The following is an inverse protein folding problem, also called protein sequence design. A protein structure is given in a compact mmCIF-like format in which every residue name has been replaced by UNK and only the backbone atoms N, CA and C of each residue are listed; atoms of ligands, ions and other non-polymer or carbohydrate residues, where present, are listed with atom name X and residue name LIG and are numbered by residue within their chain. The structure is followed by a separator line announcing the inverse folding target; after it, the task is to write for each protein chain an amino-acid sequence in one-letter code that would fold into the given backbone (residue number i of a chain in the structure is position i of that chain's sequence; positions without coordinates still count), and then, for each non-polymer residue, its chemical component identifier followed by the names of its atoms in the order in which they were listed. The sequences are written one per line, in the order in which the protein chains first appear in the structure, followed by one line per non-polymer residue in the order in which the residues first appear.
data_IF_759037289976
#
_entry.id   IF_759037289976
#
_cell.length_a   1.000
_cell.length_b   1.000
_cell.length_c   1.000
_cell.angle_alpha   90.00
_cell.angle_beta   90.00
_cell.angle_gamma   90.00
#
_symmetry.space_group_name_H-M   'P 1'
#
loop_
_entity.id
_entity.type
_entity.pdbx_description
1 polymer ?
#
# COMPACT_ATOMS: atom_id res chain seq x y z
N UNK A 1 -14.12 1.66 -14.04
CA UNK A 1 -13.82 2.04 -13.13
C UNK A 1 -14.93 3.34 -12.59
N UNK A 2 -15.81 3.06 -12.58
CA UNK A 2 -16.65 4.23 -12.35
C UNK A 2 -17.59 4.76 -10.71
N UNK A 3 -17.02 3.63 -9.97
CA UNK A 3 -18.13 3.73 -8.51
C UNK A 3 -17.90 4.58 -7.69
N UNK A 4 -16.74 5.13 -7.60
CA UNK A 4 -15.85 6.42 -6.35
C UNK A 4 -15.51 7.76 -7.16
N UNK A 5 -15.31 7.48 -8.83
CA UNK A 5 -15.40 8.88 -9.16
C UNK A 5 -16.66 9.70 -9.13
N UNK A 6 -17.95 9.06 -9.44
CA UNK A 6 -18.99 9.31 -9.46
C UNK A 6 -19.75 9.84 -8.18
N UNK A 7 -19.23 8.88 -7.15
CA UNK A 7 -19.68 9.87 -6.09
C UNK A 7 -18.59 11.25 -5.65
N UNK A 8 -17.62 10.93 -5.83
CA UNK A 8 -16.96 12.25 -5.80
C UNK A 8 -16.96 13.48 -6.80
N UNK A 9 -17.32 13.22 -8.06
CA UNK A 9 -17.72 13.85 -8.53
C UNK A 9 -18.88 14.83 -8.01
N UNK A 10 -20.21 13.89 -8.25
CA UNK A 10 -21.11 14.02 -6.95
C UNK A 10 -21.15 15.51 -6.35
N UNK A 11 -19.95 15.00 -5.18
CA UNK A 11 -19.88 16.29 -3.87
C UNK A 11 -19.28 17.76 -4.88
N UNK A 12 -18.19 17.00 -5.75
CA UNK A 12 -17.45 18.38 -6.76
C UNK A 12 -17.93 19.08 -7.26
N UNK A 13 -19.50 18.51 -7.48
CA UNK A 13 -20.16 19.58 -8.29
C UNK A 13 -21.21 20.48 -7.99
N UNK A 14 -20.75 20.50 -6.43
CA UNK A 14 -21.75 20.99 -5.44
C UNK A 14 -21.27 22.71 -5.67
N UNK A 15 -20.08 23.33 -6.38
CA UNK A 15 -19.30 24.42 -6.53
C UNK A 15 -19.58 25.18 -5.17
N UNK A 16 -19.42 24.82 -4.02
CA UNK A 16 -19.18 25.11 -2.80
C UNK A 16 -17.59 24.73 -1.95
N UNK A 17 -17.07 25.64 -1.38
CA UNK A 17 -16.04 25.53 -0.65
C UNK A 17 -15.49 23.94 0.08
N UNK A 18 -16.88 24.12 0.58
CA UNK A 18 -17.38 23.09 1.91
C UNK A 18 -17.82 21.09 1.22
N UNK A 19 -17.94 21.53 0.17
CA UNK A 19 -18.49 20.31 -1.25
C UNK A 19 -17.42 20.07 -1.69
N UNK A 20 -16.17 20.84 -1.90
CA UNK A 20 -14.69 20.17 -2.38
C UNK A 20 -13.80 20.17 -1.50
N UNK A 21 -13.72 20.59 -0.23
CA UNK A 21 -13.06 20.04 1.75
C UNK A 21 -13.48 18.46 1.72
N UNK A 22 -15.27 18.52 1.87
CA UNK A 22 -15.69 17.34 2.24
C UNK A 22 -15.23 16.00 0.61
N UNK A 23 -15.32 16.32 -0.27
CA UNK A 23 -14.66 15.71 -0.81
C UNK A 23 -13.19 14.87 -1.04
N UNK A 24 -12.57 16.09 -1.03
CA UNK A 24 -11.09 15.92 -0.47
C UNK A 24 -11.30 15.01 1.13
N UNK A 25 -11.40 15.22 1.88
CA UNK A 25 -11.56 14.49 2.99
C UNK A 25 -12.05 12.85 2.82
N UNK A 26 -13.11 13.16 1.89
CA UNK A 26 -13.57 11.55 2.08
C UNK A 26 -12.58 10.85 1.29
N UNK A 27 -12.04 11.34 0.18
CA UNK A 27 -10.98 10.82 -0.83
C UNK A 27 -9.69 10.29 0.07
N UNK A 28 -8.96 11.45 0.96
CA UNK A 28 -8.36 11.12 1.90
C UNK A 28 -8.63 9.82 2.65
N UNK A 29 -9.79 9.76 3.65
CA UNK A 29 -10.24 8.47 4.39
C UNK A 29 -10.44 7.10 3.42
N UNK A 30 -11.12 6.91 2.32
CA UNK A 30 -10.83 5.94 1.44
C UNK A 30 -9.30 5.33 0.96
N UNK A 31 -8.68 6.21 0.48
CA UNK A 31 -7.65 6.22 -0.41
C UNK A 31 -6.19 5.69 0.54
N UNK A 32 -6.21 6.43 2.14
CA UNK A 32 -5.26 5.98 3.14
C UNK A 32 -5.75 5.55 4.43
N UNK A 33 -7.08 5.01 4.40
CA UNK A 33 -7.90 5.07 5.78
C UNK A 33 -7.80 3.42 6.38
N UNK A 34 -7.63 2.41 5.40
CA UNK A 34 -7.22 1.48 5.99
C UNK A 34 -5.40 1.19 6.41
N UNK A 35 -4.91 1.82 5.90
CA UNK A 35 -3.13 2.10 6.35
C UNK A 35 -2.95 3.11 7.54
N UNK A 36 -4.00 3.79 7.13
CA UNK A 36 -3.47 4.72 9.03
C UNK A 36 -4.71 3.85 10.01
N UNK A 37 -5.88 3.41 9.79
CA UNK A 37 -6.38 2.67 10.73
C UNK A 37 -5.37 1.96 11.11
N UNK A 38 -4.33 1.12 10.39
CA UNK A 38 -3.40 -0.29 10.92
C UNK A 38 -2.71 0.86 12.03
N UNK A 39 -2.19 1.71 11.53
CA UNK A 39 -0.98 2.16 12.10
C UNK A 39 -1.39 3.03 13.50
N UNK A 40 -2.61 3.66 13.78
CA UNK A 40 -3.39 3.83 14.75
C UNK A 40 -3.55 3.15 15.77
N UNK A 41 -4.19 1.94 14.96
CA UNK A 41 -4.17 0.71 16.09
C UNK A 41 -3.06 0.30 16.74
N UNK A 42 -2.37 0.14 15.85
CA UNK A 42 -0.91 -0.67 16.55
C UNK A 42 -0.61 0.84 17.52
N UNK A 43 -0.29 1.54 17.46
CA UNK A 43 -0.18 2.90 18.00
C UNK A 43 -0.75 3.19 20.09
N UNK A 44 -2.25 2.77 19.49
CA UNK A 44 -3.03 2.83 20.43
C UNK A 44 -3.38 1.87 21.58
N UNK A 45 -2.45 0.53 20.65
CA UNK A 45 -2.78 -0.97 21.26
C UNK A 45 -1.28 -0.13 22.62
N UNK A 46 -0.10 0.09 21.97
CA UNK A 46 0.64 0.23 22.77
C UNK A 46 0.70 1.21 24.06
N UNK A 47 0.67 2.26 23.38
CA UNK A 47 0.35 3.34 24.26
C UNK A 47 -0.76 3.32 25.39
N UNK A 48 -1.69 2.67 25.29
CA UNK A 48 -2.82 2.19 26.17
C UNK A 48 -2.63 1.10 27.21
N UNK A 49 -1.39 0.47 26.70
CA UNK A 49 -1.12 -0.63 27.78
C UNK A 49 0.57 -0.20 28.58
N UNK A 50 0.86 1.00 28.47
CA UNK A 50 1.98 1.26 29.08
C UNK A 50 1.63 1.03 30.39
N UNK A 51 1.98 0.59 31.57
CA UNK A 51 1.80 0.66 32.80
C UNK A 51 1.07 -0.46 33.28
N UNK A 52 0.19 -1.30 32.20
CA UNK A 52 -0.52 -2.90 32.66
C UNK A 52 0.12 -3.57 31.56
N UNK A 53 0.82 -3.64 31.24
CA UNK A 53 1.86 -5.12 30.58
C UNK A 53 3.71 -4.38 31.22
N UNK A 54 4.01 -5.78 31.67
CA UNK A 54 5.47 -5.63 32.43
C UNK A 54 5.87 -6.71 32.43
N UNK A 55 6.84 -6.52 31.89
CA UNK A 55 8.08 -5.26 31.42
C UNK A 55 7.40 -4.82 30.61
N UNK A 56 7.88 -3.64 29.95
CA UNK A 56 7.55 -2.20 28.99
C UNK A 56 7.88 -3.11 27.77
N UNK A 57 8.80 -3.65 27.30
CA UNK A 57 9.64 -4.85 26.71
C UNK A 57 8.29 -5.37 25.77
N UNK A 58 8.10 -6.03 26.52
CA UNK A 58 6.65 -6.89 26.10
C UNK A 58 5.93 -6.03 24.84
N UNK A 59 5.93 -4.89 25.50
CA UNK A 59 5.12 -3.94 24.04
C UNK A 59 6.03 -3.57 22.70
N UNK A 60 6.82 -3.29 23.15
CA UNK A 60 8.38 -3.42 21.84
C UNK A 60 7.94 -4.40 21.32
N UNK A 61 7.74 -5.77 21.90
CA UNK A 61 7.81 -7.15 20.98
C UNK A 61 6.51 -7.30 20.55
N UNK A 62 5.48 -6.70 20.85
CA UNK A 62 4.30 -6.96 20.40
C UNK A 62 4.75 -6.00 18.72
N UNK A 63 4.77 -4.55 19.15
CA UNK A 63 5.11 -3.48 18.08
C UNK A 63 5.74 -4.49 16.59
N UNK A 64 6.88 -5.01 17.14
CA UNK A 64 7.76 -5.61 15.97
C UNK A 64 7.67 -6.97 15.58
N UNK A 65 6.78 -7.62 16.44
CA UNK A 65 5.75 -8.97 15.23
C UNK A 65 4.94 -8.67 14.72
N UNK A 66 4.53 -7.32 14.89
CA UNK A 66 2.97 -7.05 13.79
C UNK A 66 3.63 -6.23 12.69
N UNK A 67 5.14 -5.61 13.07
CA UNK A 67 5.35 -4.91 11.95
C UNK A 67 6.02 -6.55 10.84
N UNK A 68 6.94 -6.77 11.30
CA UNK A 68 7.19 -8.08 10.19
C UNK A 68 5.80 -9.07 9.95
N UNK A 69 5.21 -9.13 10.21
CA UNK A 69 4.09 -9.57 9.88
C UNK A 69 3.10 -8.30 8.73
N UNK A 70 3.26 -7.73 8.68
CA UNK A 70 2.95 -6.60 7.60
C UNK A 70 3.66 -6.51 6.49
N UNK A 71 4.62 -6.41 7.05
CA UNK A 71 6.00 -6.26 5.87
C UNK A 71 6.18 -7.75 5.09
N UNK A 72 6.06 -9.06 5.99
CA UNK A 72 6.66 -9.94 5.01
C UNK A 72 5.41 -10.49 4.42
N UNK A 73 4.28 -10.16 5.42
CA UNK A 73 2.63 -10.54 4.16
C UNK A 73 2.73 -10.14 2.43
N UNK A 74 2.98 -9.12 3.09
CA UNK A 74 2.90 -7.64 1.81
C UNK A 74 4.00 -8.00 1.14
N UNK A 75 4.91 -8.52 0.99
CA UNK A 75 6.10 -8.56 0.05
C UNK A 75 5.64 -10.23 -0.41
N UNK A 76 5.00 -11.03 0.23
CA UNK A 76 4.86 -12.49 0.03
C UNK A 76 3.46 -12.16 -1.23
N UNK A 77 2.83 -11.70 -0.71
CA UNK A 77 1.44 -11.33 -1.57
C UNK A 77 1.87 -10.64 -2.95
N UNK A 78 2.70 -9.69 -3.04
CA UNK A 78 3.23 -8.70 -3.85
C UNK A 78 2.92 -9.35 -5.44
N UNK A 79 3.60 -10.89 -5.74
CA UNK A 79 3.30 -11.03 -6.91
C UNK A 79 1.49 -11.33 -7.59
N UNK A 80 1.35 -11.72 -6.44
CA UNK A 80 -0.13 -12.24 -6.72
C UNK A 80 -1.33 -10.86 -7.15
N UNK A 81 -0.81 -10.09 -6.21
CA UNK A 81 -1.82 -8.69 -6.10
C UNK A 81 -2.14 -7.77 -7.61
N UNK A 82 -1.33 -7.54 -8.17
CA UNK A 82 -1.18 -6.88 -9.94
C UNK A 82 -1.61 -8.06 -10.28
N UNK A 83 -1.11 -9.29 -10.53
CA UNK A 83 -1.30 -10.16 -11.07
C UNK A 83 -3.16 -10.61 -11.24
N UNK A 84 -3.38 -10.37 -10.20
CA UNK A 84 -4.92 -11.23 -10.01
C UNK A 84 -5.99 -9.93 -10.20
N UNK A 85 -5.49 -8.64 -9.47
CA UNK A 85 -6.57 -7.41 -9.83
C UNK A 85 -6.71 -7.48 -11.61
N UNK A 86 -5.07 -8.02 -12.30
CA UNK A 86 -5.32 -7.71 -14.05
C UNK A 86 -6.77 -8.80 -14.59
N UNK A 87 -6.65 -10.24 -13.83
CA UNK A 87 -7.41 -11.55 -14.46
C UNK A 87 -8.46 -10.68 -14.26
N UNK A 88 -8.61 -10.13 -12.76
CA UNK A 88 -10.33 -9.88 -12.27
C UNK A 88 -10.93 -8.82 -13.19
N UNK A 89 -10.15 -7.53 -13.67
CA UNK A 89 -10.52 -6.87 -14.96
C UNK A 89 -10.41 -7.53 -16.14
N UNK A 90 -10.23 -8.04 -16.61
CA UNK A 90 -10.43 -9.25 -17.76
C UNK A 90 -11.70 -9.55 -17.70
N UNK A 91 -11.98 -10.61 -16.74
CA UNK A 91 -13.27 -11.32 -16.64
C UNK A 91 -14.25 -10.45 -16.73
N UNK A 92 -14.41 -9.39 -15.81
CA UNK A 92 -14.99 -8.33 -15.95
C UNK A 92 -15.40 -7.44 -17.19
N UNK A 93 -14.39 -7.09 -17.75
CA UNK A 93 -14.53 -6.87 -19.19
C UNK A 93 -15.49 -8.25 -20.44
N UNK A 94 -15.19 -8.78 -20.35
CA UNK A 94 -15.56 -10.45 -20.76
C UNK A 94 -16.70 -10.33 -20.70
N UNK A 95 -17.06 -9.86 -19.56
CA UNK A 95 -18.94 -10.01 -18.91
C UNK A 95 -18.74 -11.71 -18.30
N UNK A 96 -17.13 -12.00 -17.82
CA UNK A 96 -17.35 -13.73 -17.34
C UNK A 96 -17.28 -13.48 -15.81
N UNK A 97 -18.16 -13.17 -15.07
CA UNK A 97 -18.40 -12.77 -14.05
C UNK A 97 -18.22 -14.29 -12.67
N UNK A 98 -18.79 -15.14 -13.29
CA UNK A 98 -18.66 -16.22 -12.39
C UNK A 98 -17.83 -16.75 -12.57
N UNK A 99 -16.49 -16.71 -13.31
CA UNK A 99 -14.88 -16.96 -13.18
C UNK A 99 -14.52 -16.23 -11.88
N UNK A 100 -14.87 -15.28 -11.18
CA UNK A 100 -14.37 -14.43 -10.22
C UNK A 100 -13.86 -14.87 -9.45
N UNK A 101 -15.16 -15.62 -8.50
CA UNK A 101 -14.86 -15.78 -7.26
C UNK A 101 -14.13 -17.13 -7.14
N UNK A 102 -14.70 -18.65 -8.28
CA UNK A 102 -13.61 -19.63 -7.92
C UNK A 102 -12.16 -19.64 -8.38
N UNK A 103 -11.97 -18.56 -9.07
CA UNK A 103 -10.11 -18.06 -8.70
C UNK A 103 -9.96 -17.10 -7.91
N UNK A 104 -10.50 -16.29 -7.46
CA UNK A 104 -10.36 -15.80 -5.79
C UNK A 104 -9.86 -17.03 -4.81
N UNK A 105 -10.77 -18.42 -4.69
CA UNK A 105 -10.77 -19.38 -3.87
C UNK A 105 -9.75 -20.07 -4.07
N UNK A 106 -8.90 -20.39 -5.16
CA UNK A 106 -7.48 -20.93 -5.94
C UNK A 106 -6.37 -20.08 -5.41
N UNK A 107 -6.17 -18.41 -5.56
CA UNK A 107 -5.18 -17.59 -5.05
C UNK A 107 -5.75 -17.35 -3.31
N UNK A 108 -6.13 -17.67 -2.88
CA UNK A 108 -6.68 -17.51 -1.54
C UNK A 108 -6.07 -19.23 -0.75
N UNK A 109 -6.23 -20.00 -1.44
CA UNK A 109 -5.77 -21.53 -0.97
C UNK A 109 -4.45 -21.28 -1.55
N UNK A 110 -3.80 -21.18 -2.62
CA UNK A 110 -2.22 -20.51 -2.28
C UNK A 110 -1.79 -20.24 -1.79
N UNK A 111 -2.05 -19.08 -1.68
CA UNK A 111 -1.83 -17.90 -0.67
C UNK A 111 -1.23 -18.18 0.89
N UNK A 112 -2.78 -18.75 1.56
CA UNK A 112 -2.30 -19.66 2.83
C UNK A 112 -1.90 -21.08 2.55
N UNK A 113 -1.56 -21.30 1.79
CA UNK A 113 -0.20 -22.84 1.49
C UNK A 113 0.52 -22.18 1.67
N UNK A 114 0.80 -20.90 0.95
CA UNK A 114 2.17 -21.00 1.07
C UNK A 114 2.98 -20.36 2.23
N UNK A 115 2.03 -19.08 2.88
CA UNK A 115 2.53 -18.33 3.96
C UNK A 115 1.84 -19.81 5.16
N UNK A 116 1.65 -20.39 5.39
CA UNK A 116 1.32 -21.69 6.26
C UNK A 116 2.64 -21.98 6.58
N UNK A 117 2.99 -22.69 4.81
CA UNK A 117 4.28 -23.34 5.15
C UNK A 117 5.38 -22.75 5.54
N UNK A 118 5.97 -21.40 4.67
CA UNK A 118 6.67 -20.46 5.14
C UNK A 118 6.20 -20.06 6.59
N UNK A 119 5.52 -20.08 7.28
CA UNK A 119 5.25 -19.12 8.55
C UNK A 119 5.46 -20.64 9.52
N UNK A 120 4.86 -21.81 9.17
CA UNK A 120 5.43 -22.80 10.37
C UNK A 120 6.85 -22.95 10.12
N UNK A 121 7.65 -23.05 9.01
CA UNK A 121 8.76 -23.17 9.01
C UNK A 121 9.77 -22.05 9.75
N UNK A 122 9.57 -20.87 9.82
CA UNK A 122 10.12 -20.01 10.42
C UNK A 122 9.75 -20.18 11.58
N UNK A 123 8.39 -20.29 12.07
CA UNK A 123 8.02 -20.81 13.56
C UNK A 123 8.97 -21.95 14.19
N UNK A 124 9.06 -23.09 13.36
CA UNK A 124 9.92 -24.14 13.97
C UNK A 124 11.46 -23.93 14.15
N UNK A 125 12.48 -23.15 13.09
CA UNK A 125 13.40 -23.12 12.80
C UNK A 125 14.21 -21.59 13.64
N UNK A 126 13.47 -20.69 13.10
CA UNK A 126 13.88 -19.42 14.01
C UNK A 126 13.25 -18.81 15.07
N UNK A 127 12.00 -19.66 16.00
CA UNK A 127 11.62 -19.25 17.17
C UNK A 127 11.89 -20.24 18.17
N UNK A 128 12.65 -21.01 17.98
CA UNK A 128 12.64 -22.68 19.22
C UNK A 128 12.53 -22.06 20.40
N UNK A 129 13.34 -20.94 20.86
CA UNK A 129 13.27 -20.47 22.40
C UNK A 129 11.53 -20.04 22.75
N UNK A 130 10.67 -19.43 21.89
CA UNK A 130 9.57 -19.00 21.80
C UNK A 130 8.89 -19.79 22.29
N UNK A 131 7.51 -19.87 22.99
CA UNK A 131 6.63 -20.43 23.72
C UNK A 131 5.75 -20.51 22.22
N UNK A 132 5.14 -22.12 22.68
CA UNK A 132 3.96 -22.56 21.29
C UNK A 132 2.97 -21.55 20.89
N UNK A 133 2.42 -20.96 22.26
CA UNK A 133 1.22 -20.17 21.42
C UNK A 133 1.66 -18.77 20.72
N UNK A 134 2.79 -18.39 21.13
CA UNK A 134 3.60 -16.99 20.99
C UNK A 134 3.81 -17.94 19.15
N UNK A 135 4.06 -18.96 18.57
CA UNK A 135 4.48 -19.21 17.87
C UNK A 135 3.12 -19.48 16.70
N UNK A 136 2.12 -19.77 17.17
CA UNK A 136 0.88 -20.37 16.65
C UNK A 136 0.15 -18.98 16.14
N UNK A 137 0.18 -18.16 16.94
CA UNK A 137 -0.37 -16.60 16.57
C UNK A 137 0.42 -16.33 15.48
N UNK A 138 1.96 -16.45 15.56
CA UNK A 138 2.52 -15.62 14.29
C UNK A 138 2.30 -16.15 13.14
N UNK A 139 1.95 -17.56 13.19
CA UNK A 139 2.04 -18.28 11.45
C UNK A 139 0.54 -17.84 11.69
N UNK A 140 -0.03 -17.75 12.27
CA UNK A 140 -1.92 -17.67 12.42
C UNK A 140 -2.16 -16.05 11.57
N UNK A 141 -1.47 -15.17 12.11
CA UNK A 141 -1.19 -14.21 11.79
C UNK A 141 -0.65 -13.78 10.78
N UNK A 142 0.71 -14.56 10.29
CA UNK A 142 1.02 -14.67 8.67
C UNK A 142 -0.07 -14.98 7.91
N UNK A 143 -0.63 -15.68 8.32
CA UNK A 143 -1.60 -16.43 7.16
C UNK A 143 -3.04 -15.58 7.15
N UNK A 144 -3.67 -15.10 7.84
CA UNK A 144 -4.72 -14.07 7.86
C UNK A 144 -4.16 -12.86 7.37
N UNK A 145 -2.62 -12.20 7.42
CA UNK A 145 -2.95 -10.77 7.06
C UNK A 145 -2.93 -10.93 5.52
N UNK A 146 -1.73 -12.08 5.23
CA UNK A 146 -1.20 -12.52 3.63
C UNK A 146 -2.80 -12.50 2.87
N UNK A 147 -3.67 -13.57 3.43
CA UNK A 147 -5.26 -13.33 3.09
C UNK A 147 -5.90 -11.84 2.87
N UNK A 148 -5.83 -10.93 3.94
CA UNK A 148 -6.38 -9.81 3.72
C UNK A 148 -6.06 -9.17 2.68
N UNK A 149 -4.55 -8.96 2.24
CA UNK A 149 -4.11 -8.29 1.30
C UNK A 149 -4.61 -9.14 -0.04
N UNK A 150 -4.89 -10.27 -0.27
CA UNK A 150 -5.45 -10.56 -1.25
C UNK A 150 -6.92 -9.97 -1.51
N UNK A 151 -7.70 -10.41 -0.38
CA UNK A 151 -9.51 -9.52 -0.19
C UNK A 151 -9.33 -8.22 -0.58
N UNK A 152 -8.35 -7.22 0.24
CA UNK A 152 -8.59 -6.44 -0.35
C UNK A 152 -8.34 -5.52 -1.85
N UNK A 153 -7.28 -6.33 -2.45
CA UNK A 153 -7.15 -5.71 -3.76
C UNK A 153 -8.26 -6.49 -4.30
N UNK A 154 -9.00 -7.50 -4.27
CA UNK A 154 -9.92 -8.05 -4.42
C UNK A 154 -11.18 -6.71 -5.13
N UNK A 155 -11.33 -6.39 -3.69
CA UNK A 155 -12.94 -5.52 -3.12
C UNK A 155 -12.51 -4.14 -4.06
N UNK A 156 -11.28 -3.96 -3.91
CA UNK A 156 -10.69 -2.74 -4.74
C UNK A 156 -11.06 -2.24 -6.00
N UNK A 157 -10.95 -3.83 -6.78
CA UNK A 157 -11.71 -3.95 -7.95
C UNK A 157 -12.58 -3.68 -8.12
N UNK A 158 -13.42 -4.47 -7.15
CA UNK A 158 -15.21 -4.30 -7.30
C UNK A 158 -15.56 -2.63 -6.81
N UNK A 159 -15.04 -1.49 -6.32
CA UNK A 159 -14.98 -0.14 -6.38
C UNK A 159 -16.25 -0.20 -5.31
N UNK A 160 -16.30 -0.99 -4.21
CA UNK A 160 -16.84 -0.94 -2.67
C UNK A 160 -16.36 -0.07 -2.05
N UNK A 161 -15.32 0.76 -2.30
CA UNK A 161 -14.43 1.22 -1.07
C UNK A 161 -15.07 1.59 0.53
N UNK A 162 -16.41 2.25 0.33
CA UNK A 162 -16.90 2.49 2.01
C UNK A 162 -17.26 1.36 2.43
N UNK A 163 -17.29 0.18 1.59
CA UNK A 163 -17.45 -1.21 2.96
C UNK A 163 -16.28 -1.84 3.00
N UNK A 164 -15.08 -1.21 2.23
CA UNK A 164 -13.93 -1.81 3.01
C UNK A 164 -13.22 -0.98 3.67
N UNK A 165 -13.62 0.40 3.86
CA UNK A 165 -13.36 1.49 4.94
C UNK A 165 -14.34 1.06 6.53
N UNK A 166 -15.25 0.84 6.25
CA UNK A 166 -16.04 0.14 7.25
C UNK A 166 -15.48 -1.36 8.06
N UNK A 167 -15.76 -2.23 7.17
CA UNK A 167 -14.57 -3.42 7.32
C UNK A 167 -13.66 -3.25 8.46
N UNK A 168 -12.62 -2.22 7.69
CA UNK A 168 -11.53 -1.91 8.27
C UNK A 168 -11.70 -1.34 9.65
N UNK A 169 -12.45 -0.01 9.85
CA UNK A 169 -12.83 0.29 10.99
C UNK A 169 -13.36 -0.16 11.57
N UNK A 170 -14.20 -1.66 11.74
CA UNK A 170 -14.81 -2.34 12.61
C UNK A 170 -13.64 -3.37 13.02
N UNK A 171 -12.82 -3.80 12.23
CA UNK A 171 -11.93 -4.85 12.30
C UNK A 171 -10.60 -4.45 13.15
N UNK A 172 -10.03 -3.22 12.76
CA UNK A 172 -9.25 -2.22 13.99
C UNK A 172 -9.66 -1.97 15.42
N UNK A 173 -11.12 -1.90 15.18
CA UNK A 173 -11.62 -1.69 16.81
C UNK A 173 -11.92 -2.79 17.56
N UNK A 174 -12.02 -4.06 17.14
CA UNK A 174 -12.16 -5.76 17.55
C UNK A 174 -10.86 -5.45 17.86
N UNK A 175 -9.78 -5.36 17.04
CA UNK A 175 -8.13 -5.45 17.20
C UNK A 175 -7.74 -4.93 18.29
N UNK A 176 -8.28 -3.24 18.74
CA UNK A 176 -7.99 -2.68 19.83
C UNK A 176 -8.43 -3.22 20.82
N UNK A 177 -9.69 -3.53 20.57
CA UNK A 177 -10.61 -4.20 21.83
C UNK A 177 -9.98 -5.40 22.53
N UNK A 178 -9.62 -6.26 21.51
CA UNK A 178 -9.45 -7.40 21.90
C UNK A 178 -8.44 -7.50 22.11
N UNK A 179 -7.34 -7.05 21.88
CA UNK A 179 -5.48 -6.17 22.73
C UNK A 179 -5.34 -5.91 23.69
N UNK A 180 -6.56 -5.01 24.04
CA UNK A 180 -6.69 -4.22 25.44
C UNK A 180 -7.38 -5.27 26.44
N UNK A 181 -8.20 -6.35 25.90
CA UNK A 181 -8.90 -7.22 26.76
C UNK A 181 -8.02 -8.33 27.05
N UNK A 182 -7.20 -8.33 26.44
CA UNK A 182 -6.29 -9.31 27.00
C UNK A 182 -4.85 -9.36 27.06
N UNK A 183 -4.61 -8.08 27.48
CA UNK A 183 -3.54 -7.50 28.01
C UNK A 183 -2.67 -7.78 28.65
N UNK A 184 -3.52 -8.29 29.79
CA UNK A 184 -3.23 -8.64 31.14
C UNK A 184 -2.17 -10.74 30.73
N UNK A 185 -1.98 -10.91 29.62
CA UNK A 185 -1.44 -12.01 29.46
C UNK A 185 0.05 -11.84 28.70
N UNK A 186 0.26 -10.33 28.58
CA UNK A 186 1.57 -9.38 27.89
C UNK A 186 1.92 -10.12 26.86
N UNK A 187 2.74 -10.25 26.01
CA UNK A 187 3.08 -10.40 24.62
C UNK A 187 2.08 -11.09 24.10
N UNK A 188 1.66 -12.54 24.34
CA UNK A 188 0.76 -13.20 23.86
C UNK A 188 -0.58 -12.87 23.85
N UNK A 189 -1.21 -12.04 24.76
CA UNK A 189 -2.24 -11.99 24.91
C UNK A 189 -2.52 -10.38 23.88
N UNK A 190 -1.48 -9.55 23.76
CA UNK A 190 -1.79 -8.48 23.14
C UNK A 190 -1.53 -8.73 21.22
N UNK A 191 -0.83 -10.23 20.85
CA UNK A 191 -0.68 -10.71 19.94
C UNK A 191 -1.73 -11.31 19.46
N UNK A 192 -2.75 -12.15 20.60
CA UNK A 192 -3.90 -13.14 20.46
C UNK A 192 -5.06 -12.13 19.63
N UNK A 193 -4.95 -11.03 21.00
CA UNK A 193 -5.98 -10.08 20.36
C UNK A 193 -5.85 -9.36 19.00
N UNK A 194 -4.64 -8.85 18.76
CA UNK A 194 -4.22 -8.56 17.34
C UNK A 194 -5.09 -9.39 16.34
N UNK A 195 -4.36 -10.91 16.20
CA UNK A 195 -5.20 -11.75 15.37
C UNK A 195 -5.99 -12.39 15.71
N UNK A 196 -6.93 -12.02 16.49
CA UNK A 196 -8.53 -12.28 16.46
C UNK A 196 -9.00 -10.84 15.85
N UNK A 197 -8.56 -9.64 16.16
CA UNK A 197 -9.34 -8.59 15.21
C UNK A 197 -9.32 -8.72 13.72
N UNK A 198 -7.56 -9.19 13.28
CA UNK A 198 -7.24 -9.35 12.31
C UNK A 198 -8.33 -11.06 11.17
N UNK A 199 -9.01 -11.54 12.14
CA UNK A 199 -9.72 -12.69 11.67
C UNK A 199 -11.04 -12.09 11.18
N UNK A 200 -10.93 -11.41 12.23
CA UNK A 200 -12.55 -10.56 12.01
C UNK A 200 -12.87 -9.33 10.50
N UNK A 201 -11.58 -9.01 10.62
CA UNK A 201 -11.93 -7.95 9.27
C UNK A 201 -11.86 -9.55 8.32
N UNK A 202 -10.60 -9.78 8.03
CA UNK A 202 -11.04 -11.09 6.98
C UNK A 202 -12.07 -11.55 6.78
N UNK A 203 -12.95 -12.12 7.93
CA UNK A 203 -13.76 -12.75 7.77
C UNK A 203 -15.18 -11.48 6.83
N UNK A 204 -14.93 -10.56 7.81
CA UNK A 204 -15.68 -9.24 7.03
C UNK A 204 -15.98 -9.15 5.35
N UNK A 205 -14.31 -9.61 5.13
CA UNK A 205 -13.79 -8.66 3.37
C UNK A 205 -14.67 -9.87 2.96
N UNK A 206 -14.18 -11.49 3.34
CA UNK A 206 -14.85 -12.63 2.92
C UNK A 206 -16.09 -12.61 2.54
N UNK A 207 -17.02 -12.09 3.60
CA UNK A 207 -18.40 -12.20 3.25
C UNK A 207 -18.93 -11.09 2.37
N UNK A 208 -18.43 -9.88 2.27
CA UNK A 208 -18.64 -8.81 1.23
C UNK A 208 -18.15 -9.35 -0.30
N UNK A 209 -17.24 -9.92 -0.42
CA UNK A 209 -16.82 -10.90 -1.24
C UNK A 209 -17.98 -11.87 -2.13
N UNK A 210 -18.09 -12.57 -1.30
CA UNK A 210 -19.67 -13.77 -1.66
C UNK A 210 -20.88 -13.15 -1.63
N UNK A 211 -21.38 -11.68 -1.18
CA UNK A 211 -22.12 -10.64 -1.28
C UNK A 211 -22.82 -9.86 -2.74
N UNK A 212 -21.63 -10.27 -3.49
CA UNK A 212 -21.64 -8.96 -4.76
C UNK A 212 -21.06 -10.46 -5.88
N UNK A 213 -20.42 -11.87 -5.39
CA UNK A 213 -20.37 -12.65 -7.07
C UNK A 213 -21.05 -14.41 -6.06
N UNK A 214 -21.32 -14.32 -7.23
CA UNK A 214 -22.15 -16.18 -6.97
C UNK A 214 -21.45 -16.66 -7.79
N UNK A 215 -21.53 -18.31 -7.63
CA UNK A 215 -20.96 -18.90 -8.76
C UNK A 215 -21.50 -20.23 -8.77
N UNK A 216 -21.37 -21.26 -9.22
CA UNK A 216 -21.58 -22.32 -9.33
C UNK A 216 -20.61 -23.62 -9.25
N UNK A 217 -19.37 -22.99 -9.54
CA UNK A 217 -17.81 -23.67 -9.29
C UNK A 217 -17.95 -22.86 -7.90
N UNK A 218 -16.74 -23.90 -7.30
CA UNK A 218 -16.51 -23.92 -6.12
C UNK A 218 -15.09 -23.33 -6.15
N UNK A 219 -14.36 -24.10 -7.32
CA UNK A 219 -12.89 -23.54 -7.87
C UNK A 219 -12.45 -23.19 -8.81
N UNK A 220 -11.42 -22.90 -9.49
CA UNK A 220 -11.19 -22.87 -10.53
C UNK A 220 -9.55 -21.78 -10.39
N UNK A 221 -8.42 -22.72 -11.41
CA UNK A 221 -7.16 -22.41 -11.49
C UNK A 221 -6.80 -21.83 -12.43
N UNK A 222 -7.55 -21.01 -13.44
CA UNK A 222 -7.84 -20.53 -14.68
C UNK A 222 -6.85 -19.08 -14.39
N UNK A 223 -6.67 -18.26 -13.20
CA UNK A 223 -5.57 -17.37 -12.92
C UNK A 223 -4.28 -17.98 -13.39
N UNK A 224 -3.76 -19.37 -12.83
CA UNK A 224 -2.69 -19.63 -13.12
C UNK A 224 -2.27 -20.26 -14.69
N UNK A 225 -2.86 -19.72 -15.71
CA UNK A 225 -2.66 -20.36 -16.59
C UNK A 225 -2.06 -19.55 -17.33
N UNK A 226 -1.05 -19.92 -18.08
CA UNK A 226 0.23 -19.27 -18.50
C UNK A 226 -0.18 -18.27 -19.30
N UNK A 227 -1.50 -18.26 -20.02
CA UNK A 227 -2.10 -16.78 -20.78
C UNK A 227 -2.56 -15.61 -20.23
N UNK A 228 -2.99 -16.02 -18.56
CA UNK A 228 -3.52 -15.07 -17.56
C UNK A 228 -3.32 -14.65 -16.61
N UNK A 229 -1.68 -15.41 -16.56
CA UNK A 229 -0.91 -15.14 -15.57
C UNK A 229 0.31 -13.95 -16.09
N UNK A 230 0.02 -13.25 -16.04
CA UNK A 230 0.88 -11.74 -16.34
C UNK A 230 2.32 -11.89 -15.55
N UNK A 231 3.16 -12.64 -15.99
CA UNK A 231 4.58 -12.63 -15.07
C UNK A 231 5.14 -11.10 -15.15
N UNK A 232 5.27 -10.41 -15.72
CA UNK A 232 6.05 -9.24 -15.58
C UNK A 232 5.12 -8.25 -14.24
N UNK A 233 3.97 -8.02 -14.44
CA UNK A 233 2.83 -8.04 -13.36
C UNK A 233 3.64 -8.73 -11.84
N UNK A 234 3.67 -10.19 -12.15
CA UNK A 234 4.08 -10.96 -10.56
C UNK A 234 5.34 -10.28 -10.22
N UNK A 235 6.21 -9.99 -11.02
CA UNK A 235 7.62 -9.39 -10.88
C UNK A 235 7.39 -7.91 -10.40
N UNK A 236 6.87 -7.02 -10.60
CA UNK A 236 6.59 -5.56 -10.84
C UNK A 236 6.29 -5.43 -9.47
N UNK A 237 5.16 -6.15 -8.65
CA UNK A 237 4.20 -6.69 -7.70
C UNK A 237 5.14 -6.83 -6.44
N UNK A 238 6.00 -7.44 -6.65
CA UNK A 238 7.34 -8.20 -5.72
C UNK A 238 8.19 -6.99 -5.54
N UNK A 239 9.05 -6.76 -6.35
CA UNK A 239 9.63 -5.62 -6.38
C UNK A 239 8.99 -3.73 -5.97
N UNK A 240 8.08 -4.09 -6.45
CA UNK A 240 7.47 -2.37 -5.66
C UNK A 240 7.43 -2.69 -3.90
N UNK A 241 6.84 -3.91 -3.38
CA UNK A 241 6.78 -4.11 -2.03
C UNK A 241 7.88 -4.31 -1.68
N UNK A 242 9.00 -5.34 -2.17
CA UNK A 242 9.94 -4.87 -1.74
C UNK A 242 11.08 -4.09 -1.43
N UNK A 243 10.78 -3.13 -2.49
CA UNK A 243 11.11 -1.52 -2.62
C UNK A 243 10.93 -0.66 -1.37
N UNK A 244 9.54 -0.81 -1.14
CA UNK A 244 9.02 -0.11 0.22
C UNK A 244 9.70 -0.31 1.16
N UNK A 245 10.00 -1.82 1.98
CA UNK A 245 10.29 -2.26 2.90
C UNK A 245 11.92 -2.58 2.96
N UNK A 246 12.76 -2.46 2.15
CA UNK A 246 14.06 -2.81 1.86
C UNK A 246 14.86 -2.17 2.86
N UNK A 247 14.96 -0.79 2.54
CA UNK A 247 15.45 0.21 3.15
C UNK A 247 15.28 -0.11 4.89
N UNK A 248 14.41 -0.55 5.35
CA UNK A 248 13.61 -0.83 6.83
C UNK A 248 14.53 -1.86 7.65
N UNK A 249 14.37 -3.11 6.36
CA UNK A 249 14.77 -4.09 6.34
C UNK A 249 16.60 -3.87 6.99
N UNK A 250 17.38 -3.13 6.31
CA UNK A 250 18.42 -2.72 6.00
C UNK A 250 18.78 -1.78 7.43
N UNK A 251 18.05 -1.09 8.01
CA UNK A 251 18.40 -0.60 9.21
C UNK A 251 18.51 -1.14 10.32
N UNK A 252 17.54 -2.43 10.33
CA UNK A 252 16.87 -3.45 11.17
C UNK A 252 18.17 -4.30 11.84
N UNK A 253 18.57 -5.12 10.54
CA UNK A 253 20.00 -5.69 10.90
C UNK A 253 21.36 -5.26 10.39
N UNK A 254 21.50 -3.65 10.11
CA UNK A 254 22.34 -2.58 10.44
C UNK A 254 22.89 -2.59 11.99
N UNK A 255 24.40 -3.47 11.91
CA UNK A 255 25.01 -3.15 13.87
C UNK A 255 24.77 -2.12 13.80
N UNK A 256 25.24 -0.95 13.47
CA UNK A 256 24.83 0.32 13.89
C UNK A 256 23.45 1.17 14.61
N UNK A 257 22.26 0.24 14.36
CA UNK A 257 21.32 0.57 14.04
C UNK A 257 20.08 -0.37 14.67
N UNK A 258 20.20 -1.36 14.66
CA UNK A 258 19.22 -2.52 14.67
C UNK A 258 19.80 -2.67 15.74
N UNK A 259 18.60 -3.09 16.98
CA UNK A 259 18.45 -4.21 17.94
C UNK A 259 17.39 -5.09 17.76
N UNK A 260 18.28 -6.25 18.41
CA UNK A 260 17.52 -7.74 18.40
C UNK A 260 16.44 -7.52 19.52
N UNK A 261 15.21 -7.62 19.35
CA UNK A 261 13.65 -7.50 20.28
C UNK A 261 13.21 -9.09 20.62
N UNK A 262 13.66 -9.76 19.83
CA UNK A 262 12.82 -10.87 20.00
C UNK A 262 12.92 -12.15 18.90
N UNK A 263 13.93 -13.10 19.19
CA UNK A 263 14.36 -14.36 18.81
C UNK A 263 15.17 -13.35 17.40
N UNK A 264 14.34 -14.25 16.13
CA UNK A 264 15.40 -13.23 14.72
C UNK A 264 15.18 -11.81 14.86
N UNK A 265 13.98 -10.89 15.22
CA UNK A 265 13.22 -10.18 15.06
C UNK A 265 14.57 -8.54 15.31
N UNK A 266 14.95 -7.64 14.52
CA UNK A 266 15.38 -6.74 14.96
C UNK A 266 14.32 -5.59 14.56
N UNK A 267 14.31 -4.43 15.51
CA UNK A 267 14.26 -3.03 15.03
C UNK A 267 15.10 -2.00 15.14
N UNK A 268 14.89 -0.81 14.44
CA UNK A 268 15.63 0.52 14.18
C UNK A 268 14.98 1.67 15.31
N UNK A 269 15.02 1.92 16.46
CA UNK A 269 13.72 3.16 17.39
C UNK A 269 14.23 4.00 16.22
N UNK A 270 16.24 4.16 15.94
CA UNK A 270 16.25 5.53 15.47
C UNK A 270 15.57 5.91 14.51
N UNK A 271 15.17 4.81 13.27
CA UNK A 271 14.52 5.22 11.98
C UNK A 271 12.97 4.46 12.10
N UNK A 272 12.80 3.72 12.91
CA UNK A 272 10.55 3.43 12.91
C UNK A 272 10.06 4.33 12.94
N UNK A 273 10.51 4.86 13.79
CA UNK A 273 9.37 6.07 14.63
C UNK A 273 9.72 7.11 13.50
N UNK A 274 10.68 8.09 12.83
CA UNK A 274 10.40 9.21 12.05
C UNK A 274 9.26 8.50 10.58
N UNK A 275 9.79 6.97 10.32
CA UNK A 275 9.23 7.00 9.34
C UNK A 275 8.14 6.30 9.59
N UNK A 276 7.71 6.03 10.51
CA UNK A 276 6.02 5.71 10.72
C UNK A 276 5.13 7.07 10.74
N UNK A 277 5.90 7.99 11.39
CA UNK A 277 5.28 9.65 11.25
C UNK A 277 4.99 10.05 10.35
N UNK A 278 6.32 9.86 9.16
CA UNK A 278 6.46 10.39 7.88
C UNK A 278 5.37 9.91 6.86
N UNK A 279 5.00 8.63 7.42
CA UNK A 279 3.89 7.86 6.83
C UNK A 279 2.61 8.42 6.28
N UNK A 280 2.53 8.94 7.83
CA UNK A 280 1.17 10.06 7.76
C UNK A 280 0.84 11.71 7.19
N UNK A 281 1.89 11.61 6.74
CA UNK A 281 1.85 13.33 5.32
C UNK A 281 1.37 13.02 4.49
N UNK A 282 1.51 11.26 3.68
CA UNK A 282 0.86 10.79 2.73
C UNK A 282 -0.62 11.13 2.63
N UNK A 283 -1.31 11.49 3.37
CA UNK A 283 -2.83 11.26 3.39
C UNK A 283 -3.30 12.07 2.30
N UNK A 284 -2.61 13.41 2.22
CA UNK A 284 -3.50 14.37 1.70
C UNK A 284 -3.06 14.73 0.09
N UNK A 285 -2.26 13.74 0.05
CA UNK A 285 -1.87 13.31 -1.50
C UNK A 285 -2.41 12.61 -2.31
N UNK A 286 -2.74 11.28 -0.94
CA UNK A 286 -3.34 10.40 -1.54
C UNK A 286 -4.88 10.70 -1.98
N UNK A 287 -5.34 11.84 -1.10
CA UNK A 287 -6.96 11.90 -1.29
C UNK A 287 -6.67 12.84 -2.85
N UNK A 288 -5.48 13.64 -3.24
CA UNK A 288 -5.61 14.35 -4.74
C UNK A 288 -5.54 13.17 -5.47
N UNK A 289 -4.39 11.73 -5.36
CA UNK A 289 -4.19 11.06 -6.47
C UNK A 289 -5.45 10.62 -6.79
N UNK A 290 -6.51 9.88 -5.67
CA UNK A 290 -7.77 9.41 -5.82
C UNK A 290 -8.72 9.92 -6.68
N UNK A 291 -8.49 11.42 -6.13
CA UNK A 291 -9.88 12.37 -7.62
C UNK A 291 -8.71 12.62 -8.50
N UNK A 292 -7.77 13.25 -8.50
CA UNK A 292 -6.99 12.96 -10.15
C UNK A 292 -6.72 12.33 -10.86
N UNK A 293 -6.55 11.51 -10.28
CA UNK A 293 -5.87 10.44 -11.22
C UNK A 293 -6.87 9.25 -11.55
N UNK A 294 -7.21 8.58 -10.29
CA UNK A 294 -8.49 7.63 -10.13
C UNK A 294 -9.78 8.12 -10.61
N UNK A 295 -10.10 9.42 -10.70
CA UNK A 295 -11.49 10.02 -11.00
C UNK A 295 -11.53 10.79 -12.50
N UNK A 296 -10.22 11.87 -12.36
CA UNK A 296 -10.74 12.48 -13.83
C UNK A 296 -9.87 12.09 -14.86
N UNK A 297 -9.12 12.00 -14.69
CA UNK A 297 -7.67 11.13 -15.52
C UNK A 297 -8.47 9.63 -16.24
N UNK A 298 -9.33 9.24 -15.54
CA UNK A 298 -10.05 7.58 -16.12
C UNK A 298 -10.74 8.46 -16.86
N UNK A 299 -11.73 9.42 -16.53
CA UNK A 299 -12.94 9.84 -17.12
C UNK A 299 -12.37 10.20 -18.99
N UNK A 300 -11.27 11.08 -18.70
CA UNK A 300 -10.61 11.21 -20.32
C UNK A 300 -9.97 10.12 -20.90
N UNK A 301 -9.46 9.22 -20.37
CA UNK A 301 -8.58 7.96 -20.93
C UNK A 301 -10.24 6.87 -21.27
N UNK A 302 -11.49 6.91 -20.45
CA UNK A 302 -11.93 6.29 -21.44
C UNK A 302 -12.92 7.09 -22.32
N UNK A 303 -12.94 7.99 -22.73
CA UNK A 303 -13.86 9.26 -23.97
C UNK A 303 -12.11 9.01 -25.09
N UNK A 304 -10.93 8.84 -24.58
CA UNK A 304 -10.30 8.57 -25.98
C UNK A 304 -9.98 7.82 -26.75
N UNK A 305 -10.16 6.22 -25.73
CA UNK A 305 -10.41 5.04 -26.02
C UNK A 305 -11.45 4.82 -26.57
N UNK A 306 -12.77 5.08 -26.44
CA UNK A 306 -14.05 5.27 -26.82
C UNK A 306 -13.93 5.58 -28.19
N UNK A 307 -13.72 6.85 -28.34
CA UNK A 307 -13.56 7.59 -29.53
C UNK A 307 -12.36 6.83 -30.71
N UNK A 308 -11.98 6.75 -30.11
CA UNK A 308 -10.76 5.46 -31.44
C UNK A 308 -11.56 4.23 -31.73
N UNK A 309 -12.17 3.82 -30.90
CA UNK A 309 -12.85 2.81 -31.11
C UNK A 309 -14.47 2.36 -31.57
N UNK A 310 -14.62 3.93 -31.32
CA UNK A 310 -15.98 4.14 -32.04
C UNK A 310 -15.82 4.99 -33.56
N UNK A 311 -13.97 5.25 -34.01
CA UNK A 311 -13.68 5.53 -35.15
C UNK A 311 -14.55 7.26 -35.73
N UNK A 312 -14.51 8.17 -34.59
CA UNK A 312 -14.74 9.47 -34.45
C UNK A 312 -13.61 9.82 -35.44
N UNK A 313 -13.70 11.20 -35.59
CA UNK A 313 -12.96 12.40 -36.67
C UNK A 313 -11.26 11.94 -35.62
N UNK A 314 -10.67 12.33 -36.44
CA UNK A 314 -8.87 12.54 -36.31
C UNK A 314 -9.05 13.41 -35.13
N UNK A 315 -9.42 14.86 -35.65
CA UNK A 315 -9.55 16.08 -34.75
C UNK A 315 -10.80 15.99 -33.35
N UNK A 316 -11.65 14.90 -33.45
CA UNK A 316 -12.13 14.32 -32.18
C UNK A 316 -10.88 13.24 -31.33
N UNK A 317 -10.26 12.89 -31.63
CA UNK A 317 -9.54 11.97 -30.86
C UNK A 317 -8.09 12.92 -30.74
N UNK A 318 -7.83 13.62 -31.82
CA UNK A 318 -6.89 14.88 -30.84
C UNK A 318 -7.00 15.09 -29.65
N UNK A 319 -8.48 15.89 -29.44
CA UNK A 319 -8.69 16.77 -29.09
C UNK A 319 -8.77 15.79 -27.22
N UNK A 320 -9.37 14.67 -27.41
CA UNK A 320 -9.95 13.53 -26.62
C UNK A 320 -7.93 13.45 -25.61
N UNK A 321 -7.03 13.03 -26.82
CA UNK A 321 -5.87 13.04 -26.22
C UNK A 321 -5.49 13.68 -25.45
N UNK A 322 -5.28 15.04 -26.51
CA UNK A 322 -4.67 16.40 -25.49
C UNK A 322 -4.99 16.62 -24.26
N UNK A 323 -6.37 16.71 -23.85
CA UNK A 323 -7.41 17.08 -22.70
C UNK A 323 -6.77 16.02 -21.61
N UNK A 324 -6.82 14.30 -22.28
CA UNK A 324 -6.27 13.31 -21.45
C UNK A 324 -5.03 13.54 -21.15
N UNK A 325 -4.17 14.25 -21.94
CA UNK A 325 -2.22 14.56 -21.55
C UNK A 325 -2.41 15.63 -20.44
N UNK A 326 -3.16 16.91 -20.76
CA UNK A 326 -3.39 18.13 -19.61
C UNK A 326 -3.78 17.59 -18.37
N UNK A 327 -5.03 16.74 -18.35
CA UNK A 327 -5.56 15.88 -16.81
C UNK A 327 -4.61 15.28 -16.26
N UNK A 328 -3.98 14.24 -16.95
CA UNK A 328 -2.24 13.72 -16.71
C UNK A 328 -1.49 15.10 -16.07
N UNK A 329 -1.00 16.17 -16.37
CA UNK A 329 -0.02 16.93 -15.90
C UNK A 329 -0.78 17.51 -15.12
N UNK A 330 -1.47 18.35 -15.25
CA UNK A 330 -2.29 18.80 -14.07
C UNK A 330 -2.71 18.15 -12.67
N UNK A 331 -3.13 16.99 -12.52
CA UNK A 331 -3.02 16.02 -11.98
C UNK A 331 -1.58 15.38 -11.13
N UNK A 332 -0.78 15.11 -11.65
CA UNK A 332 0.30 14.90 -11.24
C UNK A 332 1.39 16.76 -10.55
N UNK A 333 0.85 17.17 -10.97
CA UNK A 333 1.12 18.71 -10.14
C UNK A 333 0.94 19.13 -9.10
N UNK A 334 -0.82 18.82 -8.98
CA UNK A 334 -1.44 18.98 -8.03
C UNK A 334 -1.03 18.06 -6.72
N UNK A 335 -0.67 16.86 -7.03
CA UNK A 335 -0.28 15.69 -6.14
C UNK A 335 1.40 16.59 -5.87
N UNK A 336 2.01 16.74 -6.40
CA UNK A 336 2.94 17.52 -5.59
C UNK A 336 2.93 18.92 -5.01
N UNK A 337 2.28 19.79 -5.41
CA UNK A 337 2.09 20.87 -4.64
C UNK A 337 1.14 20.12 -3.36
N UNK A 338 0.37 19.74 -3.35
CA UNK A 338 -0.10 19.28 -1.88
C UNK A 338 0.46 18.81 -1.29
N UNK A 339 1.17 17.85 -1.82
CA UNK A 339 2.46 17.04 -1.01
C UNK A 339 3.62 17.75 -0.68
N UNK A 340 4.17 18.60 -0.76
CA UNK A 340 4.85 19.60 -0.72
C UNK A 340 4.85 20.92 0.43
N UNK A 341 3.06 21.14 0.41
CA UNK A 341 2.86 21.92 1.75
C UNK A 341 2.42 20.84 2.84
N UNK A 342 2.18 19.74 2.71
CA UNK A 342 2.09 19.07 3.69
C UNK A 342 3.34 18.51 4.38
N UNK A 343 4.18 18.18 3.30
CA UNK A 343 5.81 18.28 4.09
C UNK A 343 6.45 19.57 4.95
N UNK A 344 5.62 20.60 4.15
CA UNK A 344 5.84 22.17 4.67
C UNK A 344 5.87 22.31 5.83
N UNK A 345 3.92 22.02 6.17
CA UNK A 345 3.51 21.96 7.71
C UNK A 345 3.91 20.52 8.73
N UNK A 346 4.47 20.00 7.92
CA UNK A 346 5.41 18.64 8.91
C UNK A 346 6.72 19.54 9.31
N UNK A 347 7.40 20.10 8.63
CA UNK A 347 9.10 20.05 9.24
C UNK A 347 8.73 21.73 10.20
N UNK A 348 7.14 22.03 9.76
CA UNK A 348 7.13 23.48 10.98
C UNK A 348 6.56 23.20 12.22
N UNK A 349 5.69 21.73 12.00
CA UNK A 349 5.21 21.74 13.41
C UNK A 349 5.70 20.28 13.87
N UNK A 350 6.83 19.84 13.10
CA UNK A 350 7.51 18.47 13.63
C UNK A 350 7.74 18.39 15.19
N UNK A 351 8.93 19.44 15.24
CA UNK A 351 9.05 19.43 16.85
C UNK A 351 8.09 19.48 17.81
N UNK A 352 6.79 20.28 17.95
CA UNK A 352 6.35 20.43 18.61
C UNK A 352 5.42 18.71 18.67
N UNK A 353 5.02 18.22 17.45
CA UNK A 353 4.75 16.88 17.42
C UNK A 353 6.01 15.57 17.93
N UNK A 354 6.74 15.37 18.11
CA UNK A 354 7.93 15.02 18.68
C UNK A 354 7.88 15.01 20.32
N UNK A 355 7.93 16.34 20.46
CA UNK A 355 7.60 16.91 21.84
C UNK A 355 6.04 16.12 22.63
N UNK A 356 5.19 16.27 22.01
CA UNK A 356 4.02 16.00 22.37
C UNK A 356 4.17 14.21 22.85
N UNK A 357 4.98 13.83 21.42
CA UNK A 357 4.48 12.57 21.43
C UNK A 357 5.75 11.67 23.04
N UNK A 358 6.83 12.20 23.57
CA UNK A 358 7.71 12.22 24.26
C UNK A 358 8.82 11.98 23.34
N UNK A 359 9.17 12.18 21.75
CA UNK A 359 10.26 11.59 21.28
C UNK A 359 11.22 12.77 21.17
N UNK A 360 12.47 11.93 21.24
CA UNK A 360 13.63 13.21 21.49
C UNK A 360 13.61 13.63 19.82
N UNK A 361 14.11 15.43 20.01
CA UNK A 361 14.67 16.10 19.38
C UNK A 361 15.35 16.02 18.11
N UNK A 362 16.78 14.82 18.64
CA UNK A 362 17.40 14.34 17.64
C UNK A 362 16.86 13.30 16.73
N UNK A 363 15.31 13.26 16.56
CA UNK A 363 15.17 12.54 15.37
C UNK A 363 14.46 13.26 14.01
N UNK A 364 14.11 15.13 14.43
CA UNK A 364 13.78 15.57 13.71
C UNK A 364 14.44 15.75 12.31
N UNK A 365 15.73 15.64 12.11
CA UNK A 365 16.54 15.65 10.85
C UNK A 365 16.15 14.45 9.91
N UNK A 366 15.65 13.53 10.64
CA UNK A 366 15.87 11.80 9.69
C UNK A 366 13.62 12.40 9.75
N UNK A 367 12.83 12.38 10.43
CA UNK A 367 11.56 13.01 10.08
C UNK A 367 11.82 13.86 8.99
N UNK A 368 12.37 14.58 8.73
CA UNK A 368 12.30 16.09 7.53
C UNK A 368 12.75 14.91 6.23
N UNK A 369 13.88 14.25 6.53
CA UNK A 369 14.02 13.42 5.69
C UNK A 369 13.30 12.31 4.50
N UNK A 370 12.54 11.48 5.87
CA UNK A 370 11.36 10.57 5.46
C UNK A 370 10.09 11.25 5.08
N UNK A 371 9.35 12.16 5.87
CA UNK A 371 8.49 13.30 4.73
C UNK A 371 8.94 13.59 3.40
N UNK A 372 10.18 14.02 3.13
CA UNK A 372 10.44 13.94 1.78
C UNK A 372 10.08 12.60 0.67
N UNK A 373 10.86 11.55 1.18
CA UNK A 373 10.95 10.12 0.74
C UNK A 373 9.31 9.57 0.82
N UNK A 374 8.70 9.79 1.45
CA UNK A 374 7.50 9.45 1.73
C UNK A 374 6.60 10.47 0.71
N UNK A 375 6.31 11.42 0.63
CA UNK A 375 6.11 12.34 -0.36
C UNK A 375 6.21 12.19 -2.18
N UNK A 376 7.85 11.98 -2.34
CA UNK A 376 7.67 11.16 -3.58
C UNK A 376 7.28 9.61 -3.81
N UNK A 377 7.23 8.83 -3.14
CA UNK A 377 6.34 7.79 -3.12
C UNK A 377 5.00 7.79 -3.44
N UNK A 378 4.37 9.22 -2.82
CA UNK A 378 3.01 9.32 -3.54
C UNK A 378 2.90 9.58 -5.29
N UNK A 379 4.20 10.42 -5.52
CA UNK A 379 3.84 10.95 -6.49
C UNK A 379 4.44 9.25 -7.37
N UNK A 380 5.56 8.70 -7.14
CA UNK A 380 5.85 7.25 -7.93
C UNK A 380 4.66 6.62 -7.74
N UNK A 381 4.00 6.63 -6.80
CA UNK A 381 2.62 5.82 -7.72
C UNK A 381 1.34 6.62 -8.34
N UNK A 382 1.38 7.60 -8.45
CA UNK A 382 0.40 8.60 -9.12
C UNK A 382 0.93 8.33 -10.78
N UNK A 383 2.19 8.22 -11.32
CA UNK A 383 2.99 7.91 -12.26
C UNK A 383 2.79 6.34 -12.66
N UNK A 384 3.15 5.56 -11.54
CA UNK A 384 3.01 4.01 -12.12
C UNK A 384 1.54 3.96 -12.37
N UNK A 385 0.51 4.22 -11.70
CA UNK A 385 -0.79 4.24 -11.62
C UNK A 385 -1.46 4.64 -13.18
N UNK A 386 -0.44 5.27 -13.66
CA UNK A 386 -0.72 5.84 -15.33
C UNK A 386 -0.47 5.18 -16.17
N UNK A 387 0.97 4.45 -15.85
CA UNK A 387 1.12 3.53 -16.95
C UNK A 387 0.58 2.40 -16.72
N UNK A 388 -0.10 2.02 -15.44
CA UNK A 388 -1.10 0.62 -15.57
C UNK A 388 -2.02 0.84 -16.72
N UNK A 389 -2.88 1.65 -16.37
CA UNK A 389 -3.58 2.27 -17.51
C UNK A 389 -3.56 2.08 -18.68
N UNK A 390 -1.90 2.61 -19.50
CA UNK A 390 -1.61 2.88 -20.64
C UNK A 390 -0.72 1.41 -20.87
N UNK A 391 -0.78 0.44 -20.30
CA UNK A 391 -0.77 -1.35 -20.06
C UNK A 391 0.64 -1.41 -20.42
N UNK A 392 1.53 -0.16 -19.97
CA UNK A 392 3.23 0.30 -20.19
C UNK A 392 4.14 -0.64 -18.95
N UNK A 393 3.74 -2.12 -19.17
CA UNK A 393 4.20 -2.75 -17.84
C UNK A 393 6.28 -3.03 -17.86
N UNK A 394 6.84 -2.27 -19.37
CA UNK A 394 7.93 -2.19 -19.15
C UNK A 394 8.65 -1.55 -18.47
N UNK A 395 7.94 -0.39 -18.50
CA UNK A 395 8.61 1.00 -17.79
C UNK A 395 8.29 0.67 -16.91
N UNK A 396 6.95 -0.02 -16.21
CA UNK A 396 6.70 0.01 -14.58
C UNK A 396 8.11 -1.16 -14.20
N UNK A 397 7.82 -2.32 -14.67
CA UNK A 397 9.06 -3.37 -14.54
C UNK A 397 10.32 -2.61 -14.30
N UNK A 398 11.27 -1.33 -15.21
CA UNK A 398 12.17 -0.65 -15.37
C UNK A 398 12.03 0.28 -14.03
N UNK A 399 11.60 0.70 -13.83
CA UNK A 399 11.38 1.88 -12.83
C UNK A 399 11.45 0.92 -10.79
N UNK A 400 10.64 0.27 -10.78
CA UNK A 400 10.16 -0.88 -9.59
C UNK A 400 11.56 -1.51 -9.48
N UNK A 401 12.62 -1.89 -10.60
CA UNK A 401 13.53 -2.36 -10.64
C UNK A 401 14.61 -1.60 -10.60
N UNK A 402 14.53 -0.22 -10.66
CA UNK A 402 15.61 0.25 -10.59
C UNK A 402 15.03 1.36 -9.16
N UNK A 403 14.13 0.99 -8.61
CA UNK A 403 13.93 1.23 -7.09
C UNK A 403 14.81 0.82 -6.39
N UNK A 404 13.96 -0.62 -6.55
CA UNK A 404 14.81 -1.81 -5.50
C UNK A 404 16.37 -1.35 -5.27
N UNK A 405 17.22 -1.51 -6.46
CA UNK A 405 18.64 -1.50 -6.49
C UNK A 405 18.95 -0.22 -6.03
N UNK A 406 18.63 0.90 -6.40
CA UNK A 406 18.95 2.48 -6.18
C UNK A 406 18.84 2.35 -3.80
N UNK A 407 17.25 2.18 -3.66
CA UNK A 407 17.00 1.85 -2.46
C UNK A 407 18.15 1.36 -1.70
N UNK A 408 18.52 -0.18 -2.03
CA UNK A 408 20.05 -0.77 -1.88
C UNK A 408 20.77 -0.06 -1.54
N UNK A 409 21.82 0.29 -2.57
CA UNK A 409 22.79 0.88 -2.93
C UNK A 409 22.67 2.40 -2.27
N UNK A 410 21.82 3.09 -2.19
CA UNK A 410 22.03 4.50 -1.69
C UNK A 410 21.78 4.34 0.25
N UNK A 411 20.97 3.38 0.64
CA UNK A 411 20.88 3.42 1.95
C UNK A 411 21.83 2.58 2.68
N UNK A 412 22.68 1.66 1.59
CA UNK A 412 23.76 1.16 2.37
C UNK A 412 24.95 2.01 2.19
N UNK A 413 25.12 2.42 1.54
CA UNK A 413 26.13 3.77 1.15
C UNK A 413 25.51 4.81 2.79
N UNK A 414 24.33 5.20 2.87
CA UNK A 414 23.96 5.87 4.30
C UNK A 414 24.35 5.62 5.61
N UNK A 415 24.12 4.46 5.15
CA UNK A 415 24.47 3.59 6.69
C UNK A 415 26.03 3.70 7.26
N UNK A 416 27.29 3.59 6.02
CA UNK A 416 28.25 3.79 6.20
C UNK A 416 28.79 4.96 6.49
N UNK A 417 27.88 6.14 5.88
CA UNK A 417 28.21 7.49 6.39
C UNK A 417 27.89 8.15 7.18
N UNK A 418 26.89 7.18 8.12
CA UNK A 418 26.90 7.48 9.51
C UNK A 418 25.78 8.44 10.03
N UNK A 419 25.02 8.39 11.33
CA UNK A 419 23.55 8.92 11.43
C UNK A 419 23.23 10.12 10.72
N UNK A 420 23.94 11.06 10.56
CA UNK A 420 23.65 12.39 9.73
C UNK A 420 23.17 12.00 8.38
N UNK A 421 23.68 10.84 7.78
CA UNK A 421 22.64 10.79 6.57
C UNK A 421 21.71 9.84 6.30
N UNK A 422 20.91 9.43 7.50
CA UNK A 422 20.09 8.08 7.40
C UNK A 422 19.04 9.14 7.12
N UNK A 423 18.00 8.09 6.15
CA UNK A 423 16.85 8.81 5.80
C UNK A 423 17.63 9.12 4.18
N UNK A 424 18.38 9.30 3.45
CA UNK A 424 18.51 9.92 2.45
C UNK A 424 18.34 8.87 1.23
N UNK A 425 18.84 7.64 1.55
CA UNK A 425 18.96 6.18 0.76
C UNK A 425 17.96 6.33 0.02
N UNK A 426 16.66 6.21 1.00
CA UNK A 426 15.48 5.92 0.73
C UNK A 426 14.15 7.60 -0.19
N UNK A 427 14.98 8.86 0.25
CA UNK A 427 14.59 9.62 -0.54
C UNK A 427 15.16 9.94 -1.37
N UNK A 428 16.35 9.89 -1.57
CA UNK A 428 17.42 9.96 -2.82
C UNK A 428 16.85 9.24 -3.79
N UNK A 429 17.02 7.95 -3.80
CA UNK A 429 16.37 6.56 -4.93
C UNK A 429 14.90 7.13 -5.11
N UNK A 430 14.15 7.65 -4.30
CA UNK A 430 12.96 7.83 -5.25
C UNK A 430 12.70 8.96 -5.56
N UNK A 431 13.44 10.27 -5.67
CA UNK A 431 14.01 11.28 -6.43
C UNK A 431 14.47 11.10 -7.51
N UNK A 432 15.65 10.07 -7.83
CA UNK A 432 16.18 9.97 -9.27
C UNK A 432 14.87 9.08 -10.23
N UNK A 433 13.92 7.83 -9.47
CA UNK A 433 12.95 7.17 -9.99
C UNK A 433 11.98 8.10 -10.47
N UNK A 434 11.39 8.89 -9.36
CA UNK A 434 10.73 9.92 -9.96
C UNK A 434 10.95 10.55 -11.00
N UNK A 435 11.88 11.09 -10.88
CA UNK A 435 12.15 11.90 -12.42
C UNK A 435 12.52 11.41 -13.52
N UNK A 436 13.32 10.23 -13.13
CA UNK A 436 12.93 8.90 -14.57
C UNK A 436 11.82 8.47 -14.99
N UNK A 437 10.79 8.39 -14.04
CA UNK A 437 9.50 8.44 -14.44
C UNK A 437 8.56 9.38 -15.02
N UNK A 438 9.02 10.45 -14.56
CA UNK A 438 8.22 11.40 -15.07
C UNK A 438 8.79 12.12 -16.75
N UNK A 439 10.34 11.76 -16.88
CA UNK A 439 10.78 11.78 -18.14
C UNK A 439 10.45 10.69 -19.30
N UNK A 440 10.33 9.45 -18.72
CA UNK A 440 9.76 8.26 -19.75
C UNK A 440 8.24 8.68 -19.98
N UNK A 441 7.45 8.90 -18.99
CA UNK A 441 6.03 9.48 -18.90
C UNK A 441 5.66 10.94 -19.88
N UNK A 442 6.36 11.86 -19.96
CA UNK A 442 6.57 12.32 -21.13
C UNK A 442 6.79 12.08 -22.29
N UNK A 443 7.52 11.18 -22.79
CA UNK A 443 8.15 10.76 -23.48
C UNK A 443 7.32 9.93 -24.41
N UNK A 444 6.10 8.80 -23.55
CA UNK A 444 5.40 8.33 -23.63
C UNK A 444 4.25 9.08 -24.37
N UNK A 445 3.55 9.87 -23.53
CA UNK A 445 2.50 10.63 -24.42
C UNK A 445 2.40 11.58 -25.35
N UNK A 446 4.24 12.10 -25.71
CA UNK A 446 3.90 12.40 -26.79
C UNK A 446 4.26 11.88 -28.37
N UNK A 447 4.17 10.62 -27.79
CA UNK A 447 3.93 9.16 -29.05
C UNK A 447 2.72 8.31 -28.73
N UNK A 448 1.86 9.11 -28.09
CA UNK A 448 1.08 8.02 -27.71
C UNK A 448 -0.34 7.41 -28.71
N UNK A 449 -0.48 8.31 -29.59
CA UNK A 449 -0.95 8.37 -31.14
C UNK A 449 -0.55 7.67 -31.37
N UNK A 450 1.16 7.47 -32.05
CA UNK A 450 1.77 6.74 -32.87
C UNK A 450 1.35 5.18 -31.92
N UNK A 451 2.15 5.02 -30.99
CA UNK A 451 1.98 3.91 -29.93
C UNK A 451 -0.04 3.12 -30.65
N UNK A 452 -0.73 3.53 -30.32
CA UNK A 452 -1.87 3.04 -30.67
C UNK A 452 -2.70 2.99 -32.10
N UNK A 453 -1.87 3.43 -33.06
CA UNK A 453 -2.43 3.22 -33.98
C UNK A 453 -1.41 2.20 -35.16
N UNK A 454 -0.10 2.16 -34.50
CA UNK A 454 0.90 1.88 -35.49
C UNK A 454 1.18 0.26 -34.68
N UNK A 455 1.12 -0.14 -33.28
CA UNK A 455 1.45 -1.13 -33.11
C UNK A 455 0.14 -2.21 -32.07
N UNK A 456 -0.77 -2.05 -32.79
CA UNK A 456 -1.88 -2.80 -32.62
C UNK A 456 -1.66 -3.98 -33.52
#
# INVERSE_FOLDING_TARGET
MAGIGFELRKMLRRDSLTGMLSAYAYAGVISSGPWVLSIVGILLIGLLSIGFVVPGLLITQFQVSVTYLIAVSLILTGPMQLSFTRFTSDRLFERKDHLILPNFHAVALLVTGLSGAIGVACAVFLFPEQSVLYRLLMVAGFVIMSNIWIAVIFLSGMKQYKAIVWTFLVGYAITVLAALALRGRGLEGLLGGFVIGQLCLLVGMITLIYRNYTSQRFMSFEVFHRKNLYPSLVIIGLLYNLGIWLDKFMFWYAPSTGQQVIGPLHASIIYDIPVFLAYLAIIPGMAVFLVRIETDFVEYYDAFYNAVRGGSSLEHIEDMRNTMVQTIRLGLYEIVKVQAIAALVLVVIGRWILAVLGISELYLPLLYVDVIGASLQVVLLGVLNIYFYLDRRREVLLLTGTFVVLNFVLTRLTLELGPAWYGYGFAVSLLLVVALALYLLDRKLDRLEYETYMLQ
#
